data_IF_118535393041
#
_entry.id   IF_118535393041
#
_cell.length_a   1.000
_cell.length_b   1.000
_cell.length_c   1.000
_cell.angle_alpha   90.00
_cell.angle_beta   90.00
_cell.angle_gamma   90.00
#
_symmetry.space_group_name_H-M   'P 1'
#
loop_
_entity.id
_entity.type
_entity.pdbx_description
1 polymer ?
#
# COMPACT_ATOMS: atom_id res chain seq x y z
N UNK A 1 36.93 9.83 -8.00
CA UNK A 1 37.18 10.02 -6.72
C UNK A 1 37.45 11.30 -7.24
N UNK A 2 36.34 12.52 -6.28
CA UNK A 2 36.92 14.38 -6.61
C UNK A 2 38.61 14.11 -5.92
N UNK A 3 38.93 15.03 -6.88
CA UNK A 3 40.31 15.48 -6.23
C UNK A 3 40.18 16.53 -5.55
N UNK A 4 40.55 16.40 -4.40
CA UNK A 4 40.16 17.63 -3.14
C UNK A 4 41.24 19.19 -3.18
N UNK A 5 41.80 18.97 -4.12
CA UNK A 5 42.85 19.99 -4.62
C UNK A 5 41.71 21.31 -5.38
N UNK A 6 40.93 20.86 -5.49
CA UNK A 6 39.98 21.59 -6.75
C UNK A 6 38.51 21.47 -6.81
N UNK A 7 38.52 21.88 -5.02
CA UNK A 7 36.92 22.13 -4.70
C UNK A 7 36.80 22.80 -3.39
N UNK A 8 35.90 22.80 -2.88
CA UNK A 8 35.84 23.40 -1.73
C UNK A 8 34.35 22.64 -1.08
N UNK A 9 34.63 21.75 -0.29
CA UNK A 9 34.11 20.49 0.60
C UNK A 9 33.51 20.78 2.45
N UNK A 10 32.06 21.03 2.28
CA UNK A 10 31.83 21.29 4.14
C UNK A 10 31.05 20.07 4.12
N UNK A 11 31.94 19.01 4.63
CA UNK A 11 30.97 17.81 5.48
C UNK A 11 30.24 18.14 6.06
N UNK A 12 30.46 18.77 7.50
CA UNK A 12 30.18 18.60 8.75
C UNK A 12 30.22 20.13 9.39
N UNK A 13 29.67 20.71 10.57
CA UNK A 13 29.86 22.19 11.22
C UNK A 13 31.26 21.70 11.94
N UNK A 14 31.47 20.41 12.45
CA UNK A 14 32.79 20.23 13.61
C UNK A 14 33.67 19.83 12.57
N UNK A 15 33.99 19.71 11.27
CA UNK A 15 35.19 19.23 10.73
C UNK A 15 35.75 20.63 9.93
N UNK A 16 36.74 20.47 9.90
CA UNK A 16 37.31 21.54 9.21
C UNK A 16 37.14 21.72 7.39
N UNK A 17 36.82 22.78 6.80
CA UNK A 17 36.55 23.36 5.15
C UNK A 17 37.39 22.07 4.94
N UNK A 18 37.49 21.29 3.42
CA UNK A 18 38.53 21.29 2.95
C UNK A 18 38.01 22.08 1.64
N UNK A 19 39.07 22.41 0.82
CA UNK A 19 38.80 23.29 -0.03
C UNK A 19 39.60 22.96 -1.29
N UNK A 20 38.69 22.63 -2.41
CA UNK A 20 39.20 22.46 -3.30
C UNK A 20 38.01 22.92 -4.67
N UNK A 21 38.68 23.20 -5.94
CA UNK A 21 38.10 24.22 -7.16
C UNK A 21 37.67 22.63 -8.25
N UNK A 22 36.05 22.60 -8.58
CA UNK A 22 35.88 21.61 -9.12
C UNK A 22 35.87 22.58 -10.43
N UNK A 23 36.41 22.31 -11.51
CA UNK A 23 36.23 22.61 -12.83
C UNK A 23 35.14 22.06 -13.97
N UNK A 24 34.74 22.95 -14.93
CA UNK A 24 33.50 22.36 -15.56
C UNK A 24 33.66 20.91 -15.96
N UNK A 25 34.33 20.40 -16.84
CA UNK A 25 34.87 18.87 -16.57
C UNK A 25 34.43 17.95 -15.39
N UNK A 26 35.14 18.22 -14.20
CA UNK A 26 34.65 17.41 -13.10
C UNK A 26 33.22 17.60 -12.34
N UNK A 27 32.69 18.78 -12.71
CA UNK A 27 31.35 19.04 -12.21
C UNK A 27 30.43 18.44 -13.22
N UNK A 28 30.80 18.02 -14.41
CA UNK A 28 29.89 17.36 -15.40
C UNK A 28 30.37 15.57 -14.97
N UNK A 29 31.20 15.58 -15.18
CA UNK A 29 31.60 13.64 -14.55
C UNK A 29 30.71 13.92 -13.04
N UNK A 30 30.86 14.64 -12.25
CA UNK A 30 29.96 14.88 -10.75
C UNK A 30 28.77 14.30 -10.97
N UNK A 31 28.00 15.42 -11.79
CA UNK A 31 26.84 15.49 -12.33
C UNK A 31 25.93 13.72 -13.20
N UNK A 32 26.88 13.83 -13.78
CA UNK A 32 26.57 12.02 -14.73
C UNK A 32 26.77 11.14 -13.52
N UNK A 33 27.48 10.66 -13.49
CA UNK A 33 27.65 9.85 -12.24
C UNK A 33 26.66 9.62 -10.99
N UNK A 34 26.22 10.96 -10.19
CA UNK A 34 25.22 11.32 -9.51
C UNK A 34 23.93 10.96 -9.83
N UNK A 35 23.53 10.95 -11.15
CA UNK A 35 22.46 10.48 -12.06
C UNK A 35 22.66 9.30 -12.41
N UNK A 36 23.97 8.34 -12.66
CA UNK A 36 23.81 6.92 -13.16
C UNK A 36 23.36 6.33 -11.82
N UNK A 37 24.18 6.87 -10.10
CA UNK A 37 23.81 5.96 -9.16
C UNK A 37 22.74 6.53 -8.58
N UNK A 38 21.86 7.29 -8.94
CA UNK A 38 20.36 7.85 -8.65
C UNK A 38 19.60 6.22 -9.55
N UNK A 39 19.43 6.58 -10.37
CA UNK A 39 19.03 5.52 -11.67
C UNK A 39 19.30 4.14 -10.75
N UNK A 40 20.38 3.56 -10.72
CA UNK A 40 20.98 2.13 -10.38
C UNK A 40 20.50 2.19 -8.76
N UNK A 41 20.23 3.09 -7.82
CA UNK A 41 19.78 3.50 -6.99
C UNK A 41 18.19 2.75 -7.03
N UNK A 42 17.30 3.58 -8.03
CA UNK A 42 15.69 4.16 -7.91
C UNK A 42 15.71 2.38 -8.82
N UNK A 43 16.19 1.65 -9.27
CA UNK A 43 15.88 0.78 -9.90
C UNK A 43 16.09 -0.31 -8.70
N UNK A 44 16.94 -0.65 -7.99
CA UNK A 44 17.13 -1.65 -6.96
C UNK A 44 16.26 -1.14 -5.64
N UNK A 45 16.01 0.14 -5.67
CA UNK A 45 14.60 0.10 -4.68
C UNK A 45 12.92 -0.22 -5.40
N UNK A 46 12.91 0.12 -6.35
CA UNK A 46 11.39 -0.61 -6.97
C UNK A 46 11.81 -2.25 -6.90
N UNK A 47 12.90 -2.72 -6.99
CA UNK A 47 13.10 -4.09 -7.09
C UNK A 47 12.96 -4.77 -5.64
N UNK A 48 13.26 -4.40 -4.56
CA UNK A 48 13.08 -4.29 -2.92
C UNK A 48 11.98 -4.28 -2.52
N UNK A 49 11.02 -3.20 -3.04
CA UNK A 49 9.47 -2.69 -2.72
C UNK A 49 9.09 -3.53 -3.62
N UNK A 50 9.10 -4.23 -4.70
CA UNK A 50 7.88 -5.10 -5.24
C UNK A 50 8.37 -6.34 -4.04
N UNK A 51 9.69 -7.12 -4.42
CA UNK A 51 10.19 -8.07 -3.21
C UNK A 51 8.97 -8.14 -2.24
N UNK A 52 8.87 -6.98 -1.54
CA UNK A 52 8.56 -6.69 -0.06
C UNK A 52 6.96 -6.25 -0.03
N UNK A 53 6.58 -6.36 -1.64
CA UNK A 53 4.81 -5.90 -1.62
C UNK A 53 4.62 -4.34 -1.01
N UNK A 54 5.67 -3.49 -1.73
CA UNK A 54 5.18 -2.29 -1.87
C UNK A 54 4.98 -1.70 -3.27
N UNK A 55 4.29 -1.07 -3.36
CA UNK A 55 4.18 0.12 -4.60
C UNK A 55 4.66 1.57 -4.44
N UNK A 56 4.85 1.96 -5.42
CA UNK A 56 5.08 3.85 -5.36
C UNK A 56 4.10 4.40 -5.50
N UNK A 57 3.43 5.43 -5.01
CA UNK A 57 1.94 5.98 -4.44
C UNK A 57 2.58 7.40 -5.01
N UNK A 58 2.22 8.44 -5.69
CA UNK A 58 2.34 9.63 -6.20
C UNK A 58 0.80 10.44 -5.51
N UNK A 59 0.73 11.07 -4.39
CA UNK A 59 -0.21 11.41 -3.97
C UNK A 59 0.07 12.81 -3.76
N UNK A 60 -0.71 13.92 -3.11
CA UNK A 60 -0.41 15.14 -2.54
C UNK A 60 -0.32 15.23 -0.91
N UNK A 61 0.81 15.73 -0.63
CA UNK A 61 1.23 15.80 0.45
C UNK A 61 0.01 16.08 2.21
N UNK A 62 0.09 15.72 2.80
CA UNK A 62 -0.83 16.46 3.89
C UNK A 62 -0.62 18.03 4.37
N UNK A 63 0.57 18.51 3.87
CA UNK A 63 0.59 19.54 4.48
C UNK A 63 1.47 20.46 3.19
N UNK A 64 1.61 20.21 1.59
CA UNK A 64 2.26 20.31 0.63
C UNK A 64 1.07 20.57 -0.23
N UNK A 65 0.90 21.50 -1.27
CA UNK A 65 0.68 21.46 -2.65
C UNK A 65 1.29 20.49 -3.55
N UNK A 66 2.86 20.24 -3.19
CA UNK A 66 3.36 19.43 -4.17
C UNK A 66 3.24 17.66 -4.03
N UNK A 67 2.80 17.32 -5.33
CA UNK A 67 3.06 15.70 -4.87
C UNK A 67 4.11 15.18 -4.39
N UNK A 68 4.00 14.31 -3.42
CA UNK A 68 5.21 13.69 -2.78
C UNK A 68 5.17 12.25 -3.45
N UNK A 69 6.17 11.87 -3.56
CA UNK A 69 6.68 10.17 -3.48
C UNK A 69 6.60 9.53 -2.53
N UNK A 70 5.86 8.24 -2.36
CA UNK A 70 5.90 7.61 -0.96
C UNK A 70 5.68 6.27 -1.50
N UNK A 71 5.87 5.06 -0.86
CA UNK A 71 5.13 3.77 -0.82
C UNK A 71 4.17 3.38 0.13
N UNK A 72 3.84 2.41 -0.72
CA UNK A 72 2.48 1.78 0.54
C UNK A 72 2.49 0.15 -0.02
N UNK A 73 1.83 -0.77 0.91
CA UNK A 73 1.73 -2.05 0.86
C UNK A 73 0.80 -2.41 -0.94
N UNK A 74 1.15 -2.95 -1.20
CA UNK A 74 0.74 -3.55 -2.71
C UNK A 74 -0.64 -4.13 -2.19
N UNK A 75 -2.17 -3.45 -1.58
CA UNK A 75 -3.13 -4.04 -1.29
C UNK A 75 -4.16 -5.63 -2.22
N UNK A 76 -3.52 -4.75 -3.78
CA UNK A 76 -3.55 -5.60 -5.18
C UNK A 76 -3.40 -7.17 -4.87
N UNK A 77 -2.21 -7.05 -4.54
CA UNK A 77 -1.16 -8.17 -4.92
C UNK A 77 -1.64 -8.89 -3.69
N UNK A 78 -1.82 -8.32 -2.23
CA UNK A 78 -2.27 -9.12 -1.09
C UNK A 78 -3.83 -9.79 -1.71
N UNK A 79 -4.53 -8.90 -2.36
CA UNK A 79 -6.03 -9.58 -2.31
C UNK A 79 -5.76 -10.82 -3.33
N UNK A 80 -5.51 -10.39 -4.64
CA UNK A 80 -4.97 -11.64 -5.36
C UNK A 80 -4.34 -13.03 -4.99
N UNK A 81 -2.95 -12.57 -4.35
CA UNK A 81 -2.23 -13.99 -3.37
C UNK A 81 -2.64 -14.77 -2.48
N UNK A 82 -3.81 -13.86 -1.55
CA UNK A 82 -4.15 -14.78 -0.65
C UNK A 82 -5.22 -15.51 -0.75
N UNK A 83 -6.28 -15.49 -1.48
CA UNK A 83 -6.69 -16.31 -2.07
C UNK A 83 -6.71 -17.99 -1.55
N UNK A 84 -5.72 -18.30 -2.31
CA UNK A 84 -5.95 -20.42 -1.74
C UNK A 84 -5.94 -20.57 -0.31
N UNK A 85 -4.98 -19.14 0.31
CA UNK A 85 -5.19 -19.29 2.13
C UNK A 85 -6.55 -18.86 2.54
N UNK A 86 -7.13 -18.68 2.15
CA UNK A 86 -8.79 -17.95 2.69
C UNK A 86 -9.88 -19.06 2.06
N UNK A 87 -9.13 -20.12 1.49
CA UNK A 87 -10.04 -21.27 1.11
C UNK A 87 -10.83 -21.74 2.40
N UNK A 88 -10.56 -22.58 3.14
CA UNK A 88 -11.07 -22.57 4.48
C UNK A 88 -12.17 -22.04 4.56
N UNK A 89 -12.03 -20.56 4.87
CA UNK A 89 -13.16 -19.31 5.64
C UNK A 89 -14.46 -19.22 4.25
N UNK A 90 -13.98 -19.50 2.98
CA UNK A 90 -14.66 -18.90 1.98
C UNK A 90 -15.83 -20.37 2.05
N UNK A 91 -15.32 -21.70 2.11
CA UNK A 91 -15.76 -22.85 2.47
C UNK A 91 -17.03 -22.91 3.54
N UNK A 92 -16.22 -22.30 4.81
CA UNK A 92 -17.13 -22.00 5.43
C UNK A 92 -18.67 -20.55 5.17
N UNK A 93 -18.04 -20.31 4.40
CA UNK A 93 -19.46 -19.27 4.33
C UNK A 93 -20.15 -19.49 3.23
N UNK A 94 -19.84 -20.47 2.35
CA UNK A 94 -20.21 -21.11 1.14
C UNK A 94 -21.56 -22.07 2.31
N UNK A 95 -21.15 -22.60 2.98
CA UNK A 95 -21.71 -23.60 3.51
C UNK A 95 -22.98 -22.51 4.88
N UNK A 96 -22.98 -21.76 5.25
CA UNK A 96 -23.94 -21.04 5.95
C UNK A 96 -24.37 -20.04 4.88
N UNK A 97 -24.52 -20.08 3.79
CA UNK A 97 -25.44 -19.04 2.51
C UNK A 97 -24.92 -19.43 1.26
N UNK A 98 -25.26 -20.87 1.28
CA UNK A 98 -25.76 -21.31 0.14
C UNK A 98 -25.85 -21.02 -1.51
N UNK A 99 -25.40 -20.24 -2.40
CA UNK A 99 -26.01 -19.12 -3.25
C UNK A 99 -25.84 -17.80 -2.90
N UNK A 100 -25.44 -17.79 -1.92
CA UNK A 100 -25.22 -15.91 -1.60
C UNK A 100 -24.73 -15.04 -2.68
N UNK A 101 -25.34 -14.08 -3.10
CA UNK A 101 -24.43 -13.23 -4.05
C UNK A 101 -23.71 -12.24 -3.16
N UNK A 102 -22.53 -11.75 -3.70
CA UNK A 102 -21.58 -10.69 -3.37
C UNK A 102 -21.82 -10.32 -2.33
N UNK A 103 -23.11 -8.88 -2.39
CA UNK A 103 -23.73 -8.44 -1.69
C UNK A 103 -24.28 -8.66 -0.34
N UNK A 104 -25.15 -10.18 -0.53
CA UNK A 104 -25.18 -11.02 1.27
C UNK A 104 -23.84 -11.56 1.78
N UNK A 105 -22.80 -11.87 1.01
CA UNK A 105 -21.76 -12.32 1.80
C UNK A 105 -20.58 -11.02 2.17
N UNK A 106 -20.68 -9.99 1.47
CA UNK A 106 -20.23 -8.84 2.74
C UNK A 106 -20.81 -8.09 3.67
N UNK A 107 -22.07 -8.63 3.33
CA UNK A 107 -22.86 -8.39 4.59
C UNK A 107 -22.87 -9.15 5.65
N UNK A 108 -23.11 -10.08 5.51
CA UNK A 108 -22.14 -11.78 6.40
C UNK A 108 -21.35 -11.56 7.49
N UNK A 109 -20.03 -11.10 6.60
CA UNK A 109 -18.80 -11.00 6.98
C UNK A 109 -18.22 -9.75 7.48
N UNK A 110 -18.96 -8.58 7.38
CA UNK A 110 -18.70 -7.12 7.66
C UNK A 110 -18.72 -6.72 9.36
N UNK A 111 -19.17 -7.71 9.78
CA UNK A 111 -19.90 -7.45 11.22
C UNK A 111 -19.14 -8.05 12.32
N UNK A 112 -18.83 -9.17 11.68
CA UNK A 112 -17.25 -9.98 12.08
C UNK A 112 -16.02 -9.72 11.92
N UNK A 113 -15.87 -8.96 10.75
CA UNK A 113 -14.15 -7.66 10.76
C UNK A 113 -14.42 -7.01 11.86
N UNK A 114 -15.63 -6.37 11.71
CA UNK A 114 -15.53 -4.91 12.60
C UNK A 114 -15.43 -5.38 13.89
N UNK A 115 -15.88 -6.79 14.24
CA UNK A 115 -15.54 -7.16 15.75
C UNK A 115 -13.64 -7.54 16.06
N UNK A 116 -13.08 -7.66 14.91
CA UNK A 116 -11.64 -8.18 14.85
C UNK A 116 -11.65 -6.50 15.69
N UNK A 117 -10.64 -6.81 16.88
CA UNK A 117 -9.91 -5.48 17.46
C UNK A 117 -8.88 -4.46 16.87
N UNK A 118 -9.07 -3.34 17.13
CA UNK A 118 -8.52 -2.68 16.06
C UNK A 118 -7.19 -2.28 16.52
N UNK A 119 -5.94 -1.98 15.65
CA UNK A 119 -4.99 -1.72 16.00
C UNK A 119 -4.09 -0.89 15.16
N UNK A 120 -3.53 0.21 15.67
CA UNK A 120 -3.18 1.38 15.03
C UNK A 120 -1.57 1.16 14.05
N UNK A 121 -1.35 -0.23 14.24
CA UNK A 121 -0.10 -0.81 14.03
C UNK A 121 1.40 -0.13 13.84
N UNK A 122 1.13 1.23 14.81
CA UNK A 122 2.32 1.70 14.35
C UNK A 122 3.19 1.25 15.26
N UNK A 123 3.92 0.22 16.01
CA UNK A 123 4.82 -0.51 16.22
C UNK A 123 5.39 -1.32 15.36
N UNK A 124 6.13 -0.70 14.80
CA UNK A 124 7.04 -1.56 13.90
C UNK A 124 7.81 -3.37 14.18
N UNK A 125 7.47 -3.29 14.84
CA UNK A 125 7.91 -5.01 15.42
C UNK A 125 6.56 -5.74 15.34
N UNK A 126 5.38 -4.98 15.70
CA UNK A 126 4.00 -5.64 15.22
C UNK A 126 3.61 -6.07 14.23
N UNK A 127 4.15 -4.69 12.90
CA UNK A 127 3.20 -4.11 11.75
C UNK A 127 4.59 -4.85 10.97
N UNK A 128 5.74 -5.54 10.92
CA UNK A 128 6.92 -5.43 9.74
C UNK A 128 7.24 -4.00 9.12
N UNK A 129 6.69 -2.83 10.19
CA UNK A 129 7.32 -1.53 9.75
C UNK A 129 6.67 -0.83 9.01
N UNK A 130 5.27 -1.62 8.54
CA UNK A 130 4.62 -1.17 7.19
C UNK A 130 3.12 -0.25 8.36
N UNK A 131 2.77 -0.30 9.27
CA UNK A 131 1.15 -0.26 9.93
C UNK A 131 0.46 -0.93 9.12
N UNK A 132 0.74 -2.01 8.30
CA UNK A 132 -0.46 -2.73 7.87
C UNK A 132 0.02 -4.30 8.09
N UNK A 133 -1.10 -5.34 8.04
CA UNK A 133 -1.41 -6.12 7.89
C UNK A 133 -1.61 -7.46 6.91
N UNK A 134 -0.69 -8.75 6.37
CA UNK A 134 -1.62 -9.05 5.37
C UNK A 134 -3.03 -10.04 5.92
N UNK A 135 -3.65 -10.07 4.68
CA UNK A 135 -4.94 -10.88 5.48
C UNK A 135 -4.72 -12.45 6.04
N UNK A 136 -3.56 -12.64 5.99
CA UNK A 136 -3.47 -14.07 6.96
C UNK A 136 -2.82 -13.55 8.12
N UNK A 137 -2.32 -12.16 8.35
CA UNK A 137 -1.49 -11.90 9.46
C UNK A 137 -2.75 -11.05 10.22
N UNK A 138 -3.99 -10.65 9.60
CA UNK A 138 -5.32 -10.25 10.72
C UNK A 138 -5.66 -11.07 10.95
N UNK A 139 -5.30 -12.60 10.32
CA UNK A 139 -6.40 -14.03 11.00
C UNK A 139 -5.79 -14.58 11.87
N UNK A 140 -4.42 -14.59 12.11
CA UNK A 140 -3.24 -15.04 12.84
C UNK A 140 -3.00 -14.32 14.16
N UNK A 141 -3.37 -12.97 14.04
CA UNK A 141 -3.03 -11.89 15.10
C UNK A 141 -4.63 -11.88 16.06
N UNK A 142 -5.79 -11.97 15.25
CA UNK A 142 -7.30 -11.61 15.82
C UNK A 142 -7.03 -9.54 15.72
N UNK A 143 -6.12 -8.98 15.00
CA UNK A 143 -6.06 -7.79 15.10
C UNK A 143 -5.78 -7.16 13.38
N UNK A 144 -6.26 -5.99 13.56
CA UNK A 144 -6.14 -5.00 11.99
C UNK A 144 -6.63 -3.90 12.38
N UNK A 145 -5.68 -2.65 11.52
CA UNK A 145 -6.56 -1.45 10.97
C UNK A 145 -7.13 -1.32 9.93
N UNK A 146 -7.91 -0.35 9.75
CA UNK A 146 -8.81 -0.17 8.54
C UNK A 146 -8.62 -0.70 7.50
N UNK A 147 -7.10 -0.30 6.87
CA UNK A 147 -6.74 -1.21 5.50
C UNK A 147 -6.74 -2.57 5.28
N UNK A 148 -5.88 -2.92 6.42
CA UNK A 148 -5.65 -4.20 6.81
C UNK A 148 -7.32 -5.10 7.00
N UNK A 149 -7.88 -4.95 7.27
CA UNK A 149 -9.30 -5.35 7.77
C UNK A 149 -10.15 -5.24 6.50
N UNK A 150 -9.91 -4.22 5.41
CA UNK A 150 -10.43 -3.74 4.38
C UNK A 150 -9.80 -4.97 3.09
N UNK A 151 -8.51 -5.13 3.26
CA UNK A 151 -7.96 -5.76 2.64
C UNK A 151 -8.35 -7.62 2.19
N UNK A 152 -8.53 -7.73 3.68
CA UNK A 152 -8.86 -9.19 4.30
C UNK A 152 -10.33 -9.70 3.40
N UNK A 153 -11.12 -8.43 3.48
CA UNK A 153 -12.53 -8.80 3.38
C UNK A 153 -12.70 -8.37 1.46
N UNK A 154 -12.11 -7.91 0.86
CA UNK A 154 -11.78 -7.85 -0.57
C UNK A 154 -11.02 -8.86 -0.74
N UNK A 155 -9.92 -9.64 -0.47
CA UNK A 155 -9.40 -10.70 -0.39
C UNK A 155 -10.45 -12.16 -0.68
N UNK A 156 -11.57 -12.29 0.51
CA UNK A 156 -12.36 -13.21 0.54
C UNK A 156 -13.29 -12.66 -0.23
N UNK A 157 -14.06 -11.46 -0.60
CA UNK A 157 -14.63 -11.32 -1.85
C UNK A 157 -14.32 -11.88 -3.31
N UNK A 158 -13.18 -11.69 -3.24
CA UNK A 158 -12.32 -11.76 -4.73
C UNK A 158 -12.40 -13.48 -4.57
N UNK A 159 -11.63 -13.94 -3.75
CA UNK A 159 -11.71 -15.31 -4.15
C UNK A 159 -12.71 -16.05 -4.02
N UNK A 160 -14.13 -15.97 -3.80
CA UNK A 160 -14.90 -16.57 -3.70
C UNK A 160 -15.70 -16.03 -5.09
N UNK A 161 -15.83 -14.61 -5.69
CA UNK A 161 -16.11 -14.23 -6.68
C UNK A 161 -15.01 -13.42 -7.59
N UNK A 162 -14.45 -14.36 -8.67
CA UNK A 162 -13.41 -14.15 -9.06
C UNK A 162 -13.67 -12.47 -10.15
N UNK A 163 -14.90 -12.39 -10.80
CA UNK A 163 -15.05 -11.38 -11.28
C UNK A 163 -15.94 -10.23 -11.09
N UNK A 164 -16.06 -10.18 -10.10
CA UNK A 164 -16.04 -9.01 -8.60
C UNK A 164 -15.27 -7.89 -8.66
N UNK A 165 -15.45 -6.66 -9.16
CA UNK A 165 -14.55 -5.78 -9.41
C UNK A 165 -14.63 -5.06 -7.53
N UNK A 166 -13.39 -4.85 -7.11
CA UNK A 166 -13.16 -4.36 -6.13
C UNK A 166 -12.58 -3.37 -6.52
N UNK A 167 -12.79 -1.97 -5.15
CA UNK A 167 -11.91 -0.34 -5.19
C UNK A 167 -11.52 -0.58 -3.95
N UNK A 168 -10.81 -0.38 -3.08
CA UNK A 168 -10.15 0.09 -1.76
C UNK A 168 -10.16 1.45 -1.90
N UNK A 169 -10.78 2.10 -0.94
CA UNK A 169 -10.93 3.43 -0.85
C UNK A 169 -10.08 4.18 0.40
N UNK A 170 -9.61 5.04 0.10
CA UNK A 170 -9.10 5.46 1.18
C UNK A 170 -9.68 7.09 1.26
N UNK A 171 -9.66 7.60 2.51
CA UNK A 171 -10.36 9.03 2.87
C UNK A 171 -9.26 9.00 4.00
N UNK A 172 -9.69 10.54 4.86
CA UNK A 172 -8.75 11.20 5.60
C UNK A 172 -9.33 9.95 6.88
N UNK A 173 -7.90 8.99 7.54
CA UNK A 173 -8.15 8.37 8.51
C UNK A 173 -8.86 7.37 8.72
N UNK A 174 -9.19 7.37 7.22
CA UNK A 174 -9.66 5.83 7.22
C UNK A 174 -9.66 4.96 6.02
N UNK A 175 -10.21 3.81 5.47
CA UNK A 175 -10.39 2.74 4.39
C UNK A 175 -11.69 2.35 4.17
N UNK A 176 -12.32 2.42 3.45
CA UNK A 176 -13.31 1.86 3.35
C UNK A 176 -13.59 0.87 1.47
N UNK A 177 -14.62 -0.29 1.55
CA UNK A 177 -14.52 -0.91 0.28
C UNK A 177 -15.25 -0.73 -0.46
N UNK A 178 -15.59 -0.50 -1.91
CA UNK A 178 -16.82 -0.69 -2.81
C UNK A 178 -16.33 -2.07 -3.27
N UNK A 179 -17.92 -2.28 -4.02
CA UNK A 179 -18.24 -3.07 -4.63
C UNK A 179 -19.03 -2.53 -6.27
N UNK A 180 -18.56 -3.35 -7.44
CA UNK A 180 -19.47 -3.47 -8.50
C UNK A 180 -20.61 -4.00 -8.14
N UNK A 181 -21.48 -3.82 -7.78
CA UNK A 181 -22.73 -4.87 -7.67
C UNK A 181 -23.99 -3.86 -7.74
N UNK A 182 -24.95 -4.59 -8.36
CA UNK A 182 -26.20 -3.69 -8.80
C UNK A 182 -26.71 -3.02 -7.15
N UNK A 183 -26.64 -1.75 -6.88
CA UNK A 183 -27.29 -0.55 -5.88
C UNK A 183 -28.42 -0.59 -5.55
N UNK A 184 -29.16 -0.54 -4.68
CA UNK A 184 -30.42 0.06 -3.62
C UNK A 184 -30.69 1.43 -3.71
N UNK A 185 -31.63 1.73 -3.56
CA UNK A 185 -31.82 3.33 -2.99
C UNK A 185 -30.97 3.66 -2.17
N UNK A 186 -31.04 3.22 -0.80
CA UNK A 186 -30.09 3.46 0.11
C UNK A 186 -28.87 3.21 0.35
N UNK A 187 -28.15 2.56 -0.90
CA UNK A 187 -26.53 2.61 -0.57
C UNK A 187 -25.71 3.73 -1.72
N UNK A 188 -24.60 3.93 -0.93
CA UNK A 188 -23.78 5.38 -1.04
C UNK A 188 -23.07 4.32 -2.42
N UNK A 189 -23.32 5.10 -3.22
CA UNK A 189 -22.22 4.91 -5.05
C UNK A 189 -20.74 5.72 -5.11
N UNK A 190 -20.43 5.21 -5.43
CA UNK A 190 -19.43 6.10 -5.58
C UNK A 190 -19.09 5.90 -7.58
N UNK A 191 -19.02 6.80 -8.59
CA UNK A 191 -18.08 6.50 -9.46
C UNK A 191 -16.91 6.36 -9.60
N UNK A 192 -16.21 5.30 -9.97
CA UNK A 192 -15.08 5.26 -10.55
C UNK A 192 -14.49 5.00 -12.05
N UNK A 193 -14.30 5.63 -12.97
CA UNK A 193 -13.94 5.53 -13.99
C UNK A 193 -15.04 4.65 -15.07
N UNK A 194 -16.38 5.57 -14.66
CA UNK A 194 -17.83 5.23 -14.86
C UNK A 194 -18.47 4.02 -14.34
N UNK A 195 -17.86 3.10 -13.45
CA UNK A 195 -18.30 2.08 -12.84
C UNK A 195 -19.30 3.05 -11.67
N UNK A 196 -20.08 2.05 -11.46
CA UNK A 196 -20.41 2.30 -10.04
C UNK A 196 -20.08 1.18 -9.04
N UNK A 197 -19.70 1.66 -7.96
CA UNK A 197 -19.41 0.70 -6.42
C UNK A 197 -20.08 1.25 -5.54
N UNK A 198 -20.99 0.33 -4.99
CA UNK A 198 -21.44 0.03 -3.76
C UNK A 198 -20.42 0.17 -2.40
N UNK A 199 -20.65 1.47 -1.60
CA UNK A 199 -19.81 1.34 -0.41
C UNK A 199 -20.60 0.43 0.77
#
# INVERSE_FOLDING_TARGET
>A
KLDPRKGKVRILPSYQDINFEIIGREQEWVNETSRELNEVYHKALKEYLYQEYYVEFSGFGRQSKNRVLSYKPDHKRFVEESGPSLEPISIAIKNKLPRASARNVAKFILPWLQNIPYNTMESRKESNGAGFLPPIKVLDRNQGDCDSKVTLMAAILKHMFPRLRIAIIYIPEHALIGMNVSHLQEDYVLDIDGLDYTL
#
